data_IF_464522662722
#
_entry.id   IF_464522662722
#
_cell.length_a   1.000
_cell.length_b   1.000
_cell.length_c   1.000
_cell.angle_alpha   90.00
_cell.angle_beta   90.00
_cell.angle_gamma   90.00
#
_symmetry.space_group_name_H-M   'P 1'
#
loop_
_entity.id
_entity.type
_entity.pdbx_description
1 polymer ?
#
# COMPACT_ATOMS: atom_id res chain seq x y z
N UNK A 1 -20.69 -11.71 -1.26
CA UNK A 1 -20.06 -11.67 -2.72
C UNK A 1 -21.38 -10.77 -3.00
N UNK A 2 -21.09 -9.63 -3.81
CA UNK A 2 -22.08 -8.89 -4.38
C UNK A 2 -22.63 -9.04 -5.42
N UNK A 3 -23.71 -8.30 -5.69
CA UNK A 3 -24.61 -8.72 -6.90
C UNK A 3 -23.46 -7.91 -8.53
N UNK A 4 -23.28 -8.71 -9.25
CA UNK A 4 -23.04 -8.59 -10.61
C UNK A 4 -23.02 -7.10 -11.19
N UNK A 5 -24.53 -6.60 -10.99
CA UNK A 5 -25.08 -5.67 -11.93
C UNK A 5 -24.62 -4.04 -10.95
N UNK A 6 -24.54 -4.33 -9.73
CA UNK A 6 -23.89 -3.14 -8.99
C UNK A 6 -22.83 -2.45 -9.70
N UNK A 7 -22.60 -0.70 -10.03
CA UNK A 7 -21.54 -0.45 -10.30
C UNK A 7 -20.35 -0.47 -9.30
N UNK A 8 -19.24 -0.59 -9.71
CA UNK A 8 -17.98 -0.52 -9.00
C UNK A 8 -17.75 0.83 -7.85
N UNK A 9 -18.07 1.43 -8.10
CA UNK A 9 -18.90 2.70 -7.10
C UNK A 9 -19.60 2.37 -6.23
N UNK A 10 -20.67 1.65 -6.09
CA UNK A 10 -21.58 1.14 -4.96
C UNK A 10 -20.58 0.01 -4.22
N UNK A 11 -19.74 -0.82 -4.85
CA UNK A 11 -19.56 -1.46 -4.05
C UNK A 11 -17.77 -1.51 -3.22
N UNK A 12 -17.20 -0.15 -3.85
CA UNK A 12 -15.65 0.33 -3.15
C UNK A 12 -15.72 0.99 -1.91
N UNK A 13 -14.65 1.02 -1.58
CA UNK A 13 -14.34 1.90 0.03
C UNK A 13 -13.67 2.77 -0.45
N UNK A 14 -14.67 3.86 0.08
CA UNK A 14 -13.97 5.49 -0.52
C UNK A 14 -13.39 5.94 0.58
N UNK A 15 -13.28 6.06 1.80
CA UNK A 15 -12.44 5.90 3.16
C UNK A 15 -11.33 5.35 3.05
N UNK A 16 -10.41 5.88 2.06
CA UNK A 16 -8.75 5.08 2.25
C UNK A 16 -7.51 5.72 2.96
N UNK A 17 -6.99 4.78 3.32
CA UNK A 17 -6.02 5.20 4.41
C UNK A 17 -5.00 5.31 3.20
N UNK A 18 -4.24 6.23 3.37
CA UNK A 18 -2.82 6.72 2.18
C UNK A 18 -2.20 7.25 3.34
N UNK A 19 -0.98 7.08 2.25
CA UNK A 19 0.26 7.94 3.08
C UNK A 19 1.08 8.55 1.85
N UNK A 20 1.75 9.78 2.08
CA UNK A 20 2.29 10.99 1.34
C UNK A 20 3.83 9.92 0.78
N UNK A 21 4.43 10.80 -0.42
CA UNK A 21 5.36 10.08 -0.76
C UNK A 21 6.98 10.43 -0.33
N UNK A 22 6.75 11.35 0.59
CA UNK A 22 7.58 11.96 1.39
C UNK A 22 7.92 11.27 2.64
N UNK A 23 7.35 10.70 3.14
CA UNK A 23 7.04 9.96 4.43
C UNK A 23 8.31 8.52 4.57
N UNK A 24 8.51 8.39 5.50
CA UNK A 24 9.46 7.48 5.97
C UNK A 24 9.08 5.78 6.09
N UNK A 25 10.15 5.05 6.28
CA UNK A 25 9.69 3.72 5.96
C UNK A 25 9.39 3.06 7.16
N UNK A 26 8.99 3.32 8.29
CA UNK A 26 8.73 3.38 9.78
C UNK A 26 6.81 3.92 9.62
N UNK A 27 6.28 4.95 9.16
CA UNK A 27 5.55 5.38 9.08
C UNK A 27 4.50 4.02 8.07
N UNK A 28 5.34 3.93 6.95
CA UNK A 28 4.23 2.44 6.23
C UNK A 28 4.64 1.43 6.77
N UNK A 29 5.48 1.09 7.51
CA UNK A 29 5.54 -0.19 8.72
C UNK A 29 4.40 -0.40 9.68
N UNK A 30 4.04 1.17 9.94
CA UNK A 30 2.85 1.45 10.71
C UNK A 30 1.58 1.40 10.66
N UNK A 31 1.65 1.97 9.59
CA UNK A 31 -0.22 2.07 8.72
C UNK A 31 -0.43 0.48 8.29
N UNK A 32 0.57 -0.31 7.43
CA UNK A 32 -0.03 -1.51 7.08
C UNK A 32 -0.08 -2.47 8.54
N UNK A 33 0.69 -2.37 9.63
CA UNK A 33 0.89 -3.24 10.76
C UNK A 33 -0.39 -2.88 11.46
N UNK A 34 -0.72 -1.20 11.53
CA UNK A 34 -1.88 -0.83 12.70
C UNK A 34 -3.69 -1.19 11.82
N UNK A 35 -3.55 -1.48 10.59
CA UNK A 35 -4.83 -1.29 9.73
C UNK A 35 -4.62 -2.66 8.86
N UNK A 36 -3.57 -3.80 9.45
CA UNK A 36 -3.87 -5.17 8.62
C UNK A 36 -3.89 -5.35 7.07
N UNK A 37 -3.05 -4.31 6.24
CA UNK A 37 -2.73 -3.41 4.53
C UNK A 37 -2.22 -4.83 4.00
N UNK A 38 -3.19 -4.90 2.81
CA UNK A 38 -2.10 -5.72 1.57
C UNK A 38 -0.87 -4.92 1.11
N UNK A 39 -1.61 -3.69 0.95
CA UNK A 39 -1.26 -2.42 -0.25
C UNK A 39 -1.46 -1.23 0.40
N UNK A 40 -0.47 -0.32 0.90
CA UNK A 40 -0.55 1.19 1.20
C UNK A 40 -0.60 2.05 0.04
N UNK A 41 -2.08 2.39 -0.79
CA UNK A 41 -1.69 3.78 -1.68
C UNK A 41 -0.64 5.01 -1.12
N UNK A 42 0.50 4.90 -2.13
CA UNK A 42 0.99 6.55 -2.14
C UNK A 42 0.39 7.52 -2.62
N UNK A 43 0.47 8.77 -2.48
CA UNK A 43 -0.48 10.22 -2.84
C UNK A 43 0.53 11.36 -3.22
N UNK A 44 0.33 12.41 -3.69
CA UNK A 44 1.29 13.60 -3.84
C UNK A 44 0.36 14.66 -3.29
N UNK A 45 0.48 15.77 -3.24
CA UNK A 45 0.29 16.56 -1.96
C UNK A 45 -1.83 17.16 -2.72
N UNK A 46 -1.96 16.86 -3.74
CA UNK A 46 -3.56 17.19 -4.40
C UNK A 46 -4.04 15.76 -4.19
N UNK A 47 -3.58 15.20 -3.90
CA UNK A 47 -4.42 13.72 -2.96
C UNK A 47 -4.61 12.26 -4.51
N UNK A 48 -3.73 12.75 -5.63
CA UNK A 48 -3.43 12.10 -7.25
C UNK A 48 -2.28 11.10 -6.44
N UNK A 49 -3.14 9.47 -7.21
CA UNK A 49 -2.59 8.39 -6.65
C UNK A 49 -1.17 7.94 -7.34
N UNK A 50 0.19 7.87 -6.75
CA UNK A 50 1.22 7.87 -7.34
C UNK A 50 2.03 6.23 -7.52
N UNK A 51 1.48 5.61 -6.70
CA UNK A 51 1.46 4.35 -6.69
C UNK A 51 1.06 3.46 -5.09
N UNK A 52 1.74 2.10 -5.13
CA UNK A 52 1.15 1.54 -3.57
C UNK A 52 3.12 1.14 -3.00
N UNK A 53 2.85 0.74 -1.69
CA UNK A 53 3.22 -0.16 -1.28
C UNK A 53 3.12 -1.38 -0.85
N UNK A 54 3.71 -2.35 -0.78
CA UNK A 54 3.03 -4.09 -0.24
C UNK A 54 3.52 -4.11 0.36
N UNK A 55 3.01 -5.10 1.50
CA UNK A 55 3.66 -5.77 2.56
C UNK A 55 4.44 -6.49 2.51
N UNK A 56 4.93 -6.81 1.11
CA UNK A 56 5.89 -7.84 0.99
C UNK A 56 7.51 -6.77 0.99
N UNK A 57 6.99 -5.63 0.96
CA UNK A 57 7.94 -4.85 0.76
C UNK A 57 8.69 -4.38 2.06
N UNK A 58 7.85 -3.79 2.65
CA UNK A 58 8.12 -3.94 4.44
C UNK A 58 8.54 -5.25 4.80
N UNK A 59 8.22 -6.39 4.93
CA UNK A 59 9.14 -7.18 5.54
C UNK A 59 10.01 -7.90 4.98
N UNK A 60 10.66 -7.38 3.45
CA UNK A 60 11.67 -6.73 2.93
C UNK A 60 12.85 -6.24 3.31
N UNK A 61 12.61 -5.07 3.94
CA UNK A 61 13.14 -4.07 5.18
C UNK A 61 13.47 -5.14 6.39
N UNK A 62 12.69 -5.51 7.30
CA UNK A 62 13.01 -6.68 8.33
C UNK A 62 13.56 -8.21 7.82
N UNK A 63 13.43 -8.15 6.80
CA UNK A 63 14.57 -9.80 6.88
C UNK A 63 15.87 -9.44 6.42
N UNK A 64 16.67 -10.56 6.88
CA UNK A 64 18.76 -10.10 6.43
C UNK A 64 18.63 -10.10 4.64
N UNK A 65 20.04 -9.24 4.21
CA UNK A 65 20.49 -8.88 2.89
C UNK A 65 19.96 -10.24 2.51
N UNK A 66 20.81 -11.04 2.81
CA UNK A 66 20.25 -12.74 2.27
C UNK A 66 19.05 -13.03 1.84
N UNK A 67 18.12 -12.50 2.38
CA UNK A 67 16.68 -12.71 2.02
C UNK A 67 15.74 -12.08 1.29
N UNK A 68 16.22 -11.02 0.98
CA UNK A 68 15.39 -9.92 0.46
C UNK A 68 15.25 -10.28 -0.75
N UNK A 69 14.24 -10.17 -1.69
CA UNK A 69 13.79 -9.96 -2.90
C UNK A 69 14.87 -9.42 -3.95
N UNK A 70 15.71 -9.90 -4.95
CA UNK A 70 15.94 -8.87 -5.93
C UNK A 70 15.19 -8.47 -6.59
N UNK A 71 14.64 -7.32 -6.45
CA UNK A 71 13.67 -6.41 -6.95
C UNK A 71 14.06 -6.03 -8.61
N UNK A 72 13.63 -7.17 -9.50
CA UNK A 72 14.00 -6.77 -10.87
C UNK A 72 13.20 -5.69 -11.31
N UNK A 73 14.81 -4.55 -11.57
CA UNK A 73 13.93 -3.79 -12.33
C UNK A 73 13.08 -4.36 -13.79
N UNK A 74 11.81 -3.79 -13.63
CA UNK A 74 11.34 -3.68 -14.92
C UNK A 74 11.76 -2.01 -15.51
#
# INVERSE_FOLDING_TARGET
LEDPSKSLGEAMHTKLITIRADANQEQVAELISKYNLLALPVVDDENCLLGIVTVDDVVDLLLPPASRRRRRRM
#
